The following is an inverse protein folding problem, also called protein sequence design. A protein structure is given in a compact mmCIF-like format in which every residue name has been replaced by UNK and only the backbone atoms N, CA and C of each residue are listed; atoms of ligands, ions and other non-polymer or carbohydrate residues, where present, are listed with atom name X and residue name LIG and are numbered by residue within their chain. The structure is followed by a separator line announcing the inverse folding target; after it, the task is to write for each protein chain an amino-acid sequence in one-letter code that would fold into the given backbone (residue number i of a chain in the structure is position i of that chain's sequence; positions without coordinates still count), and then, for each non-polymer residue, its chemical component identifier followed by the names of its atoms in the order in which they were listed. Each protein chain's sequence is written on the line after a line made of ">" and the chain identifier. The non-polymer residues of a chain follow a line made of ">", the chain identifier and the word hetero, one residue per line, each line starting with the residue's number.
data_IF_182522920339
#
_entry.id   IF_182522920339
#
_cell.length_a   1.000
_cell.length_b   1.000
_cell.length_c   1.000
_cell.angle_alpha   90.00
_cell.angle_beta   90.00
_cell.angle_gamma   90.00
#
_symmetry.space_group_name_H-M   'P 1'
#
loop_
_entity.id
_entity.type
_entity.pdbx_description
1 polymer ?
#
# COMPACT_ATOMS: atom_id res chain seq x y z
N UNK A 1 -13.24 -12.30 16.18
CA UNK A 1 -14.65 -12.26 15.53
C UNK A 1 -14.33 -11.00 14.67
N UNK A 2 -13.59 -10.94 13.26
CA UNK A 2 -13.23 -9.81 12.54
C UNK A 2 -14.53 -9.79 11.55
N UNK A 3 -15.37 -9.22 11.72
CA UNK A 3 -16.84 -8.79 11.24
C UNK A 3 -16.73 -8.33 9.60
N UNK A 4 -16.97 -8.98 8.81
CA UNK A 4 -17.06 -8.85 6.85
C UNK A 4 -17.11 -7.53 7.34
N UNK A 5 -17.28 -6.71 7.29
CA UNK A 5 -17.50 -4.79 7.04
C UNK A 5 -16.11 -4.32 7.58
N UNK A 6 -15.10 -4.90 8.19
CA UNK A 6 -13.93 -4.40 8.14
C UNK A 6 -12.85 -5.04 6.99
N UNK A 7 -13.62 -5.97 6.43
CA UNK A 7 -13.08 -6.29 4.87
C UNK A 7 -12.62 -5.17 4.02
N UNK A 8 -11.60 -4.86 3.64
CA UNK A 8 -11.47 -3.54 2.39
C UNK A 8 -11.76 -3.90 1.24
N UNK A 9 -12.49 -4.87 0.80
CA UNK A 9 -12.94 -4.90 -0.15
C UNK A 9 -13.88 -5.44 -0.42
N UNK A 10 -14.53 -5.54 0.81
CA UNK A 10 -16.39 -5.76 0.53
C UNK A 10 -16.90 -4.69 0.04
N UNK A 11 -17.68 -4.93 -1.30
CA UNK A 11 -18.26 -4.03 -1.86
C UNK A 11 -19.75 -3.01 -1.48
N UNK A 12 -19.55 -2.49 -1.03
CA UNK A 12 -20.93 -1.81 0.21
C UNK A 12 -20.98 -0.59 -0.48
N UNK A 13 -20.48 -0.02 -1.26
CA UNK A 13 -20.68 1.34 -1.99
C UNK A 13 -21.31 1.55 -3.07
N UNK A 14 -22.41 2.02 -2.84
CA UNK A 14 -23.19 2.25 -4.49
C UNK A 14 -22.44 3.51 -5.09
N UNK A 15 -22.69 3.27 -6.60
CA UNK A 15 -21.94 4.70 -7.50
C UNK A 15 -22.48 6.05 -6.83
N UNK A 16 -23.58 6.28 -6.67
CA UNK A 16 -23.59 7.79 -5.69
C UNK A 16 -23.09 8.23 -4.42
N UNK A 17 -23.25 7.08 -3.65
CA UNK A 17 -22.49 7.05 -1.97
C UNK A 17 -21.14 7.23 -2.71
N UNK A 18 -20.32 6.39 -3.31
CA UNK A 18 -19.15 6.44 -3.89
C UNK A 18 -18.70 8.01 -4.36
N UNK A 19 -19.42 8.34 -5.24
CA UNK A 19 -19.08 9.96 -5.74
C UNK A 19 -19.16 10.54 -4.81
N UNK A 20 -20.40 10.75 -4.18
CA UNK A 20 -20.72 11.95 -2.70
C UNK A 20 -19.75 11.45 -2.15
N UNK A 21 -18.89 10.72 -1.64
CA UNK A 21 -17.93 10.73 -0.69
C UNK A 21 -16.62 10.75 -0.98
N UNK A 22 -16.32 11.21 -2.10
CA UNK A 22 -15.03 11.53 -2.63
C UNK A 22 -14.91 12.99 -3.02
N UNK A 23 -16.36 13.25 -3.58
CA UNK A 23 -16.47 14.68 -3.75
C UNK A 23 -16.34 14.58 -5.69
N UNK A 24 -16.13 13.47 -6.40
CA UNK A 24 -15.92 13.11 -7.71
C UNK A 24 -17.39 13.02 -8.29
N UNK A 25 -17.83 13.27 -9.44
CA UNK A 25 -18.73 12.73 -10.45
C UNK A 25 -18.73 11.43 -10.75
N UNK A 26 -20.05 10.94 -10.85
CA UNK A 26 -19.99 9.62 -11.21
C UNK A 26 -19.54 9.32 -12.05
N UNK A 27 -19.28 10.28 -13.59
CA UNK A 27 -18.54 9.85 -14.57
C UNK A 27 -17.19 10.18 -14.28
N UNK A 28 -16.61 10.26 -13.98
CA UNK A 28 -15.04 10.00 -12.91
C UNK A 28 -14.89 8.34 -12.50
N UNK A 29 -15.58 8.10 -11.57
CA UNK A 29 -15.74 6.52 -11.24
C UNK A 29 -16.17 5.55 -12.60
N UNK A 30 -16.51 5.96 -13.53
CA UNK A 30 -16.98 5.03 -15.08
C UNK A 30 -15.43 4.98 -15.25
N UNK A 31 -15.16 6.58 -15.86
CA UNK A 31 -13.74 6.18 -16.04
C UNK A 31 -12.58 5.65 -15.88
N UNK A 32 -12.37 5.90 -14.61
CA UNK A 32 -11.67 4.83 -13.43
C UNK A 32 -12.37 2.94 -13.59
N UNK A 33 -13.09 3.59 -14.22
CA UNK A 33 -13.33 1.53 -14.45
C UNK A 33 -13.22 1.16 -16.18
N UNK A 34 -13.34 1.61 -16.47
CA UNK A 34 -12.80 1.93 -18.26
C UNK A 34 -11.29 1.76 -18.07
N UNK A 35 -10.78 2.32 -17.42
CA UNK A 35 -8.86 2.70 -17.52
C UNK A 35 -8.45 1.36 -16.69
N UNK A 36 -8.96 0.56 -15.82
CA UNK A 36 -9.04 -0.69 -15.42
C UNK A 36 -8.85 -0.48 -13.96
N UNK A 37 -8.72 0.89 -13.53
CA UNK A 37 -8.10 0.73 -12.45
C UNK A 37 -8.72 0.38 -11.26
N UNK A 38 -10.31 0.16 -11.09
CA UNK A 38 -10.98 -0.13 -10.11
C UNK A 38 -12.34 -1.26 -11.09
N UNK A 39 -12.51 -2.40 -10.68
CA UNK A 39 -13.37 -3.45 -10.87
C UNK A 39 -14.41 -3.55 -10.10
N UNK A 40 -15.65 -2.54 -10.17
CA UNK A 40 -16.77 -2.64 -9.59
C UNK A 40 -17.76 -3.88 -9.63
N UNK A 41 -18.03 -4.51 -8.40
CA UNK A 41 -18.39 -5.85 -8.42
C UNK A 41 -19.93 -5.03 -8.93
N UNK A 42 -20.81 -6.46 -9.55
CA UNK A 42 -22.36 -6.39 -10.05
C UNK A 42 -23.47 -6.79 -9.27
N UNK A 43 -24.45 -6.10 -8.27
CA UNK A 43 -24.76 -6.57 -7.38
C UNK A 43 -26.24 -7.91 -8.90
N UNK A 44 -26.82 -8.28 -7.92
CA UNK A 44 -27.99 -9.16 -8.92
C UNK A 44 -28.58 -7.86 -9.29
N UNK A 45 -29.26 -6.97 -9.12
CA UNK A 45 -29.98 -5.75 -9.14
C UNK A 45 -29.47 -5.03 -10.56
N UNK A 46 -27.94 -5.33 -10.80
CA UNK A 46 -27.01 -4.59 -12.01
C UNK A 46 -26.51 -3.29 -11.73
N UNK A 47 -26.66 -2.93 -10.40
CA UNK A 47 -25.65 -1.86 -10.00
C UNK A 47 -24.53 -2.14 -9.66
N UNK A 48 -23.58 -1.13 -9.58
CA UNK A 48 -22.53 -1.30 -9.77
C UNK A 48 -21.87 -1.14 -7.95
N UNK A 49 -21.19 -1.80 -7.30
CA UNK A 49 -20.69 -1.57 -5.97
C UNK A 49 -19.57 -1.72 -6.22
N UNK A 50 -18.69 -1.06 -5.06
CA UNK A 50 -17.52 -0.79 -4.64
C UNK A 50 -17.02 -0.65 -3.28
N UNK A 51 -15.90 -1.49 -3.43
CA UNK A 51 -15.47 -1.72 -2.29
C UNK A 51 -14.64 -0.51 -1.45
N UNK A 52 -14.01 -0.36 -0.13
CA UNK A 52 -13.34 1.10 0.42
C UNK A 52 -12.11 1.11 -0.40
N UNK A 53 -11.15 0.13 -0.99
CA UNK A 53 -9.90 -0.44 -1.23
C UNK A 53 -9.85 0.53 -2.39
N UNK A 54 -11.06 0.14 -3.09
CA UNK A 54 -11.40 0.78 -4.42
C UNK A 54 -12.00 2.51 -4.66
N UNK A 55 -12.40 2.80 -3.39
CA UNK A 55 -12.32 4.29 -3.23
C UNK A 55 -11.55 5.06 -2.49
N UNK A 56 -10.35 4.36 -1.71
CA UNK A 56 -9.07 4.91 -1.52
C UNK A 56 -8.56 5.13 -3.08
N UNK A 57 -8.28 4.05 -3.78
CA UNK A 57 -7.52 4.30 -5.29
C UNK A 57 -7.94 5.43 -5.94
N UNK A 58 -9.44 5.44 -6.22
CA UNK A 58 -10.16 6.76 -6.90
C UNK A 58 -10.06 8.09 -5.85
N UNK A 59 -9.89 7.88 -4.92
CA UNK A 59 -9.57 8.99 -4.24
C UNK A 59 -7.61 9.61 -4.28
N UNK A 60 -6.88 8.45 -4.18
CA UNK A 60 -5.82 8.80 -4.71
C UNK A 60 -5.44 9.43 -6.30
N UNK A 61 -6.03 8.99 -6.98
CA UNK A 61 -5.71 9.33 -8.65
C UNK A 61 -6.79 10.77 -8.15
N UNK A 62 -7.81 11.07 -7.82
CA UNK A 62 -8.13 12.71 -7.83
C UNK A 62 -6.96 13.58 -7.45
N UNK A 63 -6.23 13.35 -6.51
CA UNK A 63 -5.65 13.82 -6.00
C UNK A 63 -4.18 13.96 -6.62
N UNK A 64 -3.89 13.22 -7.54
CA UNK A 64 -2.73 13.29 -8.72
C UNK A 64 -3.28 13.90 -9.77
N UNK A 65 -4.54 13.98 -10.34
CA UNK A 65 -5.53 14.95 -11.09
C UNK A 65 -5.33 16.86 -10.35
N UNK A 66 -5.65 16.63 -9.21
CA UNK A 66 -5.38 17.95 -9.03
C UNK A 66 -4.01 18.62 -9.18
N UNK A 67 -3.10 18.01 -8.85
CA UNK A 67 -1.52 18.21 -9.01
C UNK A 67 -1.05 18.77 -10.34
N UNK A 68 -2.19 18.07 -11.20
CA UNK A 68 -2.12 18.30 -12.91
C UNK A 68 -1.55 16.94 -13.90
N UNK A 69 -1.29 15.80 -13.12
CA UNK A 69 -0.95 15.14 -13.50
C UNK A 69 -1.91 13.99 -14.30
N UNK A 70 -2.17 13.95 -15.71
CA UNK A 70 -2.76 12.79 -16.56
C UNK A 70 -3.48 12.01 -16.34
N UNK A 71 -5.02 11.66 -16.44
CA UNK A 71 -5.47 10.85 -15.81
C UNK A 71 -4.51 9.32 -16.16
N UNK A 72 -4.49 9.49 -17.28
CA UNK A 72 -3.78 7.65 -17.38
C UNK A 72 -2.70 7.85 -16.83
N UNK A 73 -1.31 8.67 -16.45
CA UNK A 73 -0.58 8.43 -15.78
C UNK A 73 -0.90 8.43 -14.18
N UNK A 74 -1.75 9.16 -13.71
CA UNK A 74 -2.29 8.89 -12.38
C UNK A 74 -2.64 7.40 -12.26
N UNK A 75 -3.47 6.74 -12.96
CA UNK A 75 -3.81 5.36 -12.87
C UNK A 75 -3.23 4.48 -12.99
N UNK A 76 -1.79 5.15 -13.58
CA UNK A 76 -0.52 4.32 -13.85
C UNK A 76 -0.04 4.02 -12.39
N UNK A 77 0.58 5.19 -12.43
CA UNK A 77 1.28 5.40 -10.53
C UNK A 77 0.33 4.66 -9.79
N UNK A 78 -1.11 4.93 -9.52
CA UNK A 78 -1.49 4.74 -8.17
C UNK A 78 -1.74 2.65 -8.71
N UNK A 79 -2.04 1.94 -9.46
CA UNK A 79 -1.85 0.83 -9.95
C UNK A 79 -0.28 0.11 -9.45
N UNK A 80 0.62 0.82 -9.70
CA UNK A 80 1.76 0.77 -9.50
C UNK A 80 1.73 0.30 -7.68
N UNK A 81 1.84 1.74 -7.00
CA UNK A 81 1.73 1.46 -5.80
C UNK A 81 1.00 0.55 -5.05
N UNK A 82 -0.38 0.53 -5.91
CA UNK A 82 -1.57 -0.63 -5.10
C UNK A 82 -0.71 -2.19 -4.78
N UNK A 83 0.05 -2.39 -5.95
CA UNK A 83 0.79 -3.76 -6.12
C UNK A 83 2.01 -3.68 -5.46
N UNK A 84 2.71 -2.53 -5.22
CA UNK A 84 3.89 -2.50 -4.55
C UNK A 84 3.47 -2.61 -2.99
N UNK A 85 2.12 -1.91 -2.60
CA UNK A 85 1.61 -2.05 -0.93
C UNK A 85 1.26 -3.60 -0.88
N UNK A 86 0.19 -4.22 -1.95
CA UNK A 86 0.26 -5.77 -1.77
C UNK A 86 1.58 -7.04 -1.87
N UNK A 87 2.64 -6.65 -2.56
CA UNK A 87 3.98 -7.44 -2.54
C UNK A 87 4.65 -7.18 -0.87
N UNK A 88 4.58 -6.03 -0.26
CA UNK A 88 5.07 -5.64 0.58
C UNK A 88 4.09 -6.21 1.93
N UNK A 89 3.07 -6.49 1.60
CA UNK A 89 2.31 -7.03 3.13
C UNK A 89 2.90 -8.44 2.91
N UNK A 90 2.90 -9.60 1.61
CA UNK A 90 2.88 -10.86 1.21
C UNK A 90 4.66 -10.99 1.34
N UNK A 91 5.44 -10.43 1.35
CA UNK A 91 6.52 -10.28 1.84
C UNK A 91 7.15 -10.28 3.59
N UNK A 92 6.45 -9.64 4.50
CA UNK A 92 5.79 -9.51 5.79
C UNK A 92 5.33 -10.84 5.91
N UNK A 93 4.26 -10.96 5.51
CA UNK A 93 4.00 -12.04 5.55
C UNK A 93 4.28 -13.69 6.17
N UNK A 94 5.57 -13.62 5.13
CA UNK A 94 6.09 -14.96 4.64
C UNK A 94 7.84 -14.45 5.56
N UNK A 95 7.40 -13.58 6.25
CA UNK A 95 8.65 -13.53 7.30
C UNK A 95 9.58 -12.41 6.96
N UNK A 96 9.74 -11.88 5.71
CA UNK A 96 10.47 -10.80 5.34
C UNK A 96 10.15 -9.32 6.27
N UNK A 97 11.59 -8.54 6.40
CA UNK A 97 11.88 -7.57 7.09
C UNK A 97 11.60 -6.35 5.91
N UNK A 98 10.82 -6.15 4.89
CA UNK A 98 10.89 -5.08 4.21
C UNK A 98 9.41 -4.40 4.62
N UNK A 99 9.97 -2.93 4.63
CA UNK A 99 9.26 -1.69 5.43
C UNK A 99 9.07 -0.92 4.28
N UNK A 100 7.75 -0.18 3.90
CA UNK A 100 7.65 0.68 2.95
C UNK A 100 9.01 1.74 2.33
N UNK A 101 9.43 2.10 3.34
CA UNK A 101 10.78 3.08 2.75
C UNK A 101 11.63 2.61 2.26
N UNK A 102 11.71 1.28 2.09
CA UNK A 102 13.27 0.56 1.86
C UNK A 102 12.58 0.53 0.16
N UNK A 103 11.81 0.72 -0.16
CA UNK A 103 11.74 0.94 -1.49
C UNK A 103 12.21 2.43 -1.86
N UNK A 104 12.03 3.09 -1.52
CA UNK A 104 12.49 4.64 -1.67
C UNK A 104 14.17 5.15 -2.17
N UNK A 105 14.77 3.67 -1.50
CA UNK A 105 16.28 3.59 -1.50
C UNK A 105 16.36 2.79 -2.54
N UNK A 106 15.42 2.19 -3.17
CA UNK A 106 15.54 1.27 -5.25
C UNK A 106 16.03 2.42 -5.77
N UNK A 107 17.21 2.25 -6.56
CA UNK A 107 18.01 3.19 -7.90
C UNK A 107 17.00 2.39 -8.88
N UNK A 108 16.02 3.46 -9.44
CA UNK A 108 15.60 3.41 -10.11
C UNK A 108 16.18 2.79 -11.52
N UNK A 109 16.02 1.96 -12.67
CA UNK A 109 16.66 1.65 -13.49
C UNK A 109 17.37 2.76 -14.63
N UNK A 110 16.12 4.16 -14.74
CA UNK A 110 17.11 5.51 -15.11
C UNK A 110 18.70 5.73 -14.02
N UNK A 111 19.28 5.17 -13.58
CA UNK A 111 20.71 5.40 -12.76
C UNK A 111 21.34 4.90 -13.85
N UNK A 112 22.46 5.75 -14.98
CA UNK A 112 23.16 5.26 -15.53
C UNK A 112 23.87 4.20 -15.21
N UNK A 113 24.52 4.11 -13.70
CA UNK A 113 25.52 3.46 -13.09
C UNK A 113 24.81 1.78 -12.57
N UNK A 114 24.01 1.32 -13.29
CA UNK A 114 23.40 -0.26 -13.03
C UNK A 114 24.26 -0.99 -12.96
N UNK A 115 25.35 -1.17 -14.13
CA UNK A 115 26.12 -2.29 -14.49
C UNK A 115 27.15 -2.49 -13.14
N UNK A 116 27.53 -1.45 -12.18
CA UNK A 116 29.05 -1.47 -11.32
C UNK A 116 27.94 -2.10 -9.92
N UNK A 117 26.73 -1.84 -9.52
CA UNK A 117 26.51 -1.95 -7.66
C UNK A 117 25.79 -3.17 -7.46
N UNK A 118 26.48 -3.95 -6.90
CA UNK A 118 26.45 -4.85 -5.69
C UNK A 118 25.31 -4.51 -4.65
N UNK A 119 23.89 -4.40 -5.53
CA UNK A 119 22.46 -3.81 -5.01
C UNK A 119 22.09 -4.45 -3.56
N UNK A 120 22.71 -5.80 -3.04
CA UNK A 120 22.24 -6.44 -1.77
C UNK A 120 22.25 -5.43 -0.54
N UNK A 121 21.38 -4.71 0.46
CA UNK A 121 21.64 -4.07 1.21
C UNK A 121 22.69 -4.73 2.01
N UNK A 122 23.44 -4.77 2.55
CA UNK A 122 24.41 -6.06 3.59
C UNK A 122 22.95 -6.07 4.97
N UNK A 123 22.83 -7.38 5.60
CA UNK A 123 21.97 -7.59 6.16
C UNK A 123 21.61 -6.60 7.21
N UNK A 124 20.69 -6.08 7.49
CA UNK A 124 20.20 -5.17 8.79
C UNK A 124 20.83 -5.16 9.75
N UNK A 125 21.28 -4.96 11.09
CA UNK A 125 22.16 -5.89 12.23
C UNK A 125 20.70 -5.92 12.95
N UNK A 126 21.05 -7.21 13.42
CA UNK A 126 19.88 -7.38 14.40
C UNK A 126 19.13 -6.86 15.43
N UNK A 127 17.62 -5.67 15.08
CA UNK A 127 17.47 -5.19 16.34
C UNK A 127 17.03 -6.08 17.37
N UNK A 128 17.34 -7.20 17.80
CA UNK A 128 16.69 -7.82 18.82
C UNK A 128 17.09 -6.56 20.16
N UNK A 129 15.97 -6.45 20.94
CA UNK A 129 15.96 -5.33 21.70
C UNK A 129 17.39 -6.12 22.88
N UNK A 130 17.53 -5.08 23.16
CA UNK A 130 18.83 -5.27 24.19
C UNK A 130 17.88 -6.03 25.50
N UNK A 131 19.03 -7.32 25.49
CA UNK A 131 18.76 -8.14 27.01
C UNK A 131 18.78 -7.20 28.14
N UNK A 132 17.81 -7.59 29.01
CA UNK A 132 18.03 -6.63 30.32
C UNK A 132 19.54 -7.21 30.93
N UNK A 133 20.27 -6.54 31.12
CA UNK A 133 22.00 -6.54 31.77
C UNK A 133 21.10 -6.81 33.47
N UNK A 134 21.66 -7.78 33.14
CA UNK A 134 21.34 -8.54 34.62
C UNK A 134 23.06 -8.42 35.97
N UNK A 135 22.59 -7.24 36.41
CA UNK A 135 22.87 -6.78 37.23
C UNK A 135 23.13 -7.51 38.34
N UNK A 136 24.00 -8.34 38.76
CA UNK A 136 23.90 -9.60 39.66
C UNK A 136 25.40 -9.06 40.28
N UNK A 137 25.12 -8.11 41.15
CA UNK A 137 25.90 -7.61 42.35
C UNK A 137 27.21 -8.76 42.56
N UNK A 138 28.47 -8.71 42.31
CA UNK A 138 29.64 -9.35 43.07
C UNK A 138 29.27 -9.32 45.05
N UNK A 139 29.36 -10.05 45.33
CA UNK A 139 28.62 -10.94 46.98
C UNK A 139 30.69 -10.12 47.01
N UNK A 140 30.60 -9.21 48.58
CA UNK A 140 32.32 -8.93 48.86
C UNK A 140 32.72 -10.81 49.38
N UNK A 141 34.11 -11.52 49.33
CA UNK A 141 34.43 -11.95 50.14
C UNK A 141 34.34 -11.51 51.49
N UNK A 142 34.39 -12.25 52.35
CA UNK A 142 34.39 -12.15 53.70
C UNK A 142 35.54 -12.66 54.18
N UNK A 143 36.47 -12.23 54.83
CA UNK A 143 38.24 -12.92 55.49
C UNK A 143 37.95 -14.06 56.36
#
# INVERSE_FOLDING_TARGET
>A
MTTTLDDADFPAYTMGRAAGMLGVTPAFLRSLGTAGLIEPERSLGGHRRYSRHQLELAGRVRQLLDEGILLAAACRIVTLEDRLAAAHRRIIELGGTLTPDDDANLPTPTHPDIATTNYYPTPLPDHSPPTPRDHSLPTPRAR
#
